data_IF_725281085671
#
_entry.id   IF_725281085671
#
_cell.length_a   1.000
_cell.length_b   1.000
_cell.length_c   1.000
_cell.angle_alpha   90.00
_cell.angle_beta   90.00
_cell.angle_gamma   90.00
#
_symmetry.space_group_name_H-M   'P 1'
#
loop_
_entity.id
_entity.type
_entity.pdbx_description
1 polymer ?
#
# COMPACT_ATOMS: atom_id res chain seq x y z
N UNK A 1 4.22 0.32 11.71
CA UNK A 1 3.63 0.42 10.62
C UNK A 1 3.82 1.42 9.87
N UNK A 2 3.28 1.35 7.69
CA UNK A 2 3.43 2.14 6.68
C UNK A 2 3.07 3.15 6.86
N UNK A 3 2.02 3.73 7.92
CA UNK A 3 1.43 5.02 8.31
C UNK A 3 2.04 5.37 8.55
N UNK A 4 2.84 5.42 10.31
CA UNK A 4 3.98 5.85 11.02
C UNK A 4 5.28 6.19 10.26
N UNK A 5 5.48 5.06 9.76
CA UNK A 5 6.83 5.40 8.35
C UNK A 5 6.72 6.27 7.45
N UNK A 6 5.73 6.39 6.72
CA UNK A 6 5.88 7.11 5.40
C UNK A 6 4.50 7.89 5.92
N UNK A 7 3.78 8.22 6.31
CA UNK A 7 2.87 8.89 6.18
C UNK A 7 1.41 8.71 5.72
N UNK A 8 0.92 7.52 5.55
CA UNK A 8 0.04 7.00 4.64
C UNK A 8 -1.48 6.90 5.85
N UNK A 9 -2.25 7.39 5.21
CA UNK A 9 -3.58 7.03 5.50
C UNK A 9 -4.30 5.93 6.42
N UNK A 10 -3.25 5.12 6.08
CA UNK A 10 -3.77 3.86 5.95
C UNK A 10 -3.57 2.83 5.15
N UNK A 11 -4.16 1.68 5.36
CA UNK A 11 -4.48 0.62 4.06
C UNK A 11 -5.40 -0.25 3.93
N UNK A 12 -6.14 -0.97 3.36
CA UNK A 12 -7.53 -2.21 3.53
C UNK A 12 -6.70 -3.11 2.32
N UNK A 13 -7.07 -4.43 3.09
CA UNK A 13 -6.93 -5.63 1.30
C UNK A 13 -8.27 -5.95 1.23
N UNK A 14 -8.07 -5.83 -0.15
CA UNK A 14 -9.27 -6.67 -0.56
C UNK A 14 -8.90 -8.04 -1.45
N UNK A 15 -9.84 -8.93 -1.49
CA UNK A 15 -9.57 -9.92 -2.11
C UNK A 15 -10.75 -9.95 -3.11
N UNK A 16 -10.74 -10.56 -4.74
CA UNK A 16 -11.31 -10.29 -5.70
C UNK A 16 -12.39 -11.79 -5.74
N UNK A 17 -13.19 -11.64 -6.93
CA UNK A 17 -13.91 -13.08 -6.96
C UNK A 17 -12.53 -14.38 -7.32
N UNK A 18 -12.20 -13.97 -8.20
CA UNK A 18 -10.75 -14.75 -8.48
C UNK A 18 -9.84 -14.96 -7.58
N UNK A 19 -9.90 -14.61 -6.30
CA UNK A 19 -8.82 -15.25 -4.70
C UNK A 19 -7.64 -14.35 -5.19
N UNK A 20 -7.38 -13.40 -6.37
CA UNK A 20 -6.62 -12.11 -5.79
C UNK A 20 -6.67 -11.45 -4.86
N UNK A 21 -5.18 -11.24 -3.95
CA UNK A 21 -5.15 -10.13 -2.92
C UNK A 21 -4.66 -8.81 -3.46
N UNK A 22 -5.89 -7.46 -3.42
CA UNK A 22 -5.31 -6.36 -3.79
C UNK A 22 -4.98 -5.34 -2.74
N UNK A 23 -4.14 -4.66 -2.21
CA UNK A 23 -3.64 -3.56 -1.20
C UNK A 23 -3.89 -2.39 -1.59
N UNK A 24 -5.09 -1.58 -1.15
CA UNK A 24 -5.48 -0.23 -1.51
C UNK A 24 -4.64 0.85 -0.21
N UNK A 25 -3.93 1.38 -0.19
CA UNK A 25 -3.18 2.42 0.63
C UNK A 25 -3.98 3.88 0.29
N UNK A 26 -4.37 4.67 1.40
CA UNK A 26 -4.71 6.05 0.88
C UNK A 26 -3.62 6.55 1.56
N UNK A 27 -3.45 8.11 0.89
CA UNK A 27 -2.05 8.91 1.11
C UNK A 27 -2.92 10.60 1.15
N UNK A 28 -2.23 11.34 2.27
CA UNK A 28 -2.52 12.50 2.09
C UNK A 28 -2.23 13.27 0.77
N UNK A 29 -1.15 13.00 0.02
CA UNK A 29 -1.06 13.86 -1.40
C UNK A 29 0.10 12.83 -2.12
N UNK A 30 0.17 13.43 -3.23
CA UNK A 30 0.85 12.40 -4.07
C UNK A 30 2.36 12.54 -4.24
N UNK A 31 2.67 13.80 -3.37
CA UNK A 31 4.54 14.06 -3.22
C UNK A 31 4.64 12.89 -2.03
N UNK A 32 3.77 12.64 -0.90
CA UNK A 32 4.17 11.68 0.04
C UNK A 32 3.87 10.77 -0.87
N UNK A 33 3.34 9.72 -1.42
CA UNK A 33 3.57 8.65 -1.82
C UNK A 33 4.60 8.29 -2.16
N UNK A 34 4.78 9.10 -3.46
CA UNK A 34 6.18 9.32 -4.34
C UNK A 34 7.27 8.94 -3.40
N UNK A 35 7.51 9.81 -2.53
CA UNK A 35 8.79 9.78 -1.72
C UNK A 35 8.97 8.39 -0.48
N UNK A 36 7.67 7.46 -0.89
CA UNK A 36 7.54 6.46 -0.14
C UNK A 36 7.79 5.13 -1.13
N UNK A 37 7.11 5.26 -2.34
CA UNK A 37 7.44 4.64 -3.45
C UNK A 37 8.84 4.65 -3.88
N UNK A 38 9.72 5.38 -4.07
CA UNK A 38 10.96 5.81 -4.52
C UNK A 38 11.74 5.46 -3.57
N UNK A 39 11.49 5.22 -2.54
CA UNK A 39 11.95 4.57 -1.47
C UNK A 39 12.31 2.92 -0.98
N UNK A 40 11.33 2.48 -2.03
CA UNK A 40 11.10 1.15 -2.30
C UNK A 40 10.56 0.55 -0.71
N UNK A 41 9.52 1.60 0.25
CA UNK A 41 9.27 1.10 1.31
C UNK A 41 10.15 0.14 1.98
N UNK A 42 11.72 0.48 1.97
CA UNK A 42 12.80 -0.30 2.69
C UNK A 42 12.62 -0.88 3.72
N UNK A 43 12.77 -1.92 4.20
CA UNK A 43 13.01 -2.49 5.36
C UNK A 43 14.19 -2.20 5.91
N UNK A 44 14.28 -1.84 7.16
CA UNK A 44 16.00 -1.57 7.70
C UNK A 44 16.92 -3.05 7.85
N UNK A 45 16.06 -4.36 7.87
CA UNK A 45 16.65 -5.71 7.81
C UNK A 45 16.75 -6.27 6.47
N UNK A 46 17.56 -6.58 6.15
CA UNK A 46 17.80 -7.48 4.74
C UNK A 46 17.19 -8.80 4.70
N UNK A 47 17.22 -9.32 5.56
CA UNK A 47 16.88 -10.89 5.81
C UNK A 47 15.73 -10.57 5.90
N UNK A 48 14.70 -9.64 5.89
CA UNK A 48 13.06 -9.45 6.21
C UNK A 48 12.87 -8.70 4.61
N UNK A 49 14.00 -8.37 4.37
CA UNK A 49 13.61 -7.86 2.41
C UNK A 49 13.75 -8.74 1.69
N UNK A 50 14.27 -9.62 2.21
CA UNK A 50 14.60 -10.52 0.69
C UNK A 50 13.83 -11.89 1.21
N UNK A 51 13.27 -12.16 2.09
CA UNK A 51 12.22 -13.06 2.70
C UNK A 51 10.89 -12.59 2.08
N UNK A 52 10.55 -11.27 2.45
CA UNK A 52 9.67 -10.80 1.50
C UNK A 52 9.35 -10.61 0.09
N UNK A 53 10.43 -10.63 -0.86
CA UNK A 53 10.51 -10.30 -1.92
C UNK A 53 10.37 -12.14 -2.72
N UNK A 54 11.18 -13.11 -1.67
CA UNK A 54 10.96 -14.67 -2.00
C UNK A 54 9.47 -14.89 -2.53
N UNK A 55 9.04 -14.34 -1.52
CA UNK A 55 7.12 -14.71 -0.99
C UNK A 55 6.38 -14.50 -2.61
N UNK A 56 6.98 -13.43 -3.05
CA UNK A 56 6.46 -12.74 -4.34
C UNK A 56 6.85 -13.64 -5.67
N UNK A 57 5.09 -14.38 -6.34
CA UNK A 57 5.48 -14.89 -7.27
C UNK A 57 5.71 -14.49 -8.85
N UNK A 58 4.70 -13.15 -7.88
CA UNK A 58 5.20 -11.75 -9.34
C UNK A 58 4.67 -10.44 -8.74
N UNK A 59 5.70 -9.47 -9.02
CA UNK A 59 5.53 -8.43 -8.67
C UNK A 59 5.64 -6.88 -10.05
N UNK A 60 4.52 -6.45 -9.88
CA UNK A 60 4.50 -5.23 -11.03
C UNK A 60 5.20 -4.09 -10.73
N UNK A 61 6.37 -3.42 -11.95
CA UNK A 61 7.26 -2.52 -11.65
C UNK A 61 6.46 -1.19 -11.46
N UNK A 62 5.11 -1.34 -12.12
CA UNK A 62 4.26 -0.24 -11.73
C UNK A 62 2.86 -1.08 -10.68
N UNK A 63 2.27 0.85 -10.11
CA UNK A 63 1.55 0.35 -9.06
C UNK A 63 0.04 0.29 -10.15
N UNK A 64 -0.93 -0.95 -9.69
CA UNK A 64 -1.96 -1.19 -10.39
C UNK A 64 -2.58 -0.47 -11.13
N UNK A 65 -3.29 0.39 -9.69
CA UNK A 65 -4.01 1.70 -10.01
C UNK A 65 -3.51 3.19 -9.36
N UNK A 66 -3.32 4.24 -9.83
CA UNK A 66 -3.31 5.66 -9.03
C UNK A 66 -4.42 6.10 -9.40
N UNK A 67 -5.31 6.64 -8.28
CA UNK A 67 -6.73 7.22 -8.26
C UNK A 67 -6.77 8.07 -7.33
N UNK A 68 -7.95 9.12 -7.19
CA UNK A 68 -8.33 10.42 -6.45
C UNK A 68 -9.41 9.51 -5.82
N UNK A 69 -9.33 10.03 -4.37
CA UNK A 69 -10.55 10.14 -3.86
C UNK A 69 -11.77 11.10 -4.18
N UNK A 70 -12.58 10.85 -4.80
CA UNK A 70 -13.43 12.22 -5.07
C UNK A 70 -14.54 12.19 -3.92
N UNK A 71 -14.99 11.15 -3.14
CA UNK A 71 -15.97 11.26 -2.41
C UNK A 71 -15.86 9.93 -1.16
N UNK A 72 -15.55 10.51 -0.09
CA UNK A 72 -16.07 9.53 1.06
C UNK A 72 -17.29 9.57 1.56
N UNK A 73 -18.03 8.55 0.94
CA UNK A 73 -19.31 7.84 1.77
C UNK A 73 -19.48 7.04 2.81
N UNK A 74 -18.30 6.81 3.28
CA UNK A 74 -18.51 5.40 4.42
C UNK A 74 -18.33 6.37 5.60
N UNK A 75 -19.47 6.20 6.47
CA UNK A 75 -19.40 6.15 7.95
C UNK A 75 -18.59 5.89 8.69
N UNK A 76 -18.31 6.22 9.60
CA UNK A 76 -16.48 5.92 10.77
C UNK A 76 -17.41 4.56 11.03
N UNK A 77 -16.68 3.75 11.25
CA UNK A 77 -17.02 2.49 11.85
C UNK A 77 -17.16 2.79 12.99
N UNK A 78 -18.64 2.57 13.78
CA UNK A 78 -18.95 2.69 14.91
C UNK A 78 -17.96 2.19 16.10
N UNK A 79 -17.33 2.84 17.40
CA UNK A 79 -16.61 2.54 18.17
C UNK A 79 -17.11 0.91 18.88
#
# INVERSE_FOLDING_TARGET
>A
MIRERYGSLGSRLHRDQDGRFIGIAEWPDRETWQRAYDAAMAYDDEAVREAFLEALEDSAEEPFLLMEVTDDLLLPVPE
#
